data_IF_982516372982
#
_entry.id   IF_982516372982
#
_cell.length_a   1.000
_cell.length_b   1.000
_cell.length_c   1.000
_cell.angle_alpha   90.00
_cell.angle_beta   90.00
_cell.angle_gamma   90.00
#
_symmetry.space_group_name_H-M   'P 1'
#
loop_
_entity.id
_entity.type
_entity.pdbx_description
1 polymer ?
#
# COMPACT_ATOMS: atom_id res chain seq x y z
N UNK A 1 7.15 -1.34 10.00
CA UNK A 1 6.14 -2.09 10.90
C UNK A 1 5.50 -2.99 10.30
N UNK A 2 5.22 -4.21 10.32
CA UNK A 2 4.53 -5.57 10.31
C UNK A 2 3.03 -5.29 10.82
N UNK A 3 2.11 -5.63 10.32
CA UNK A 3 0.78 -5.22 11.03
C UNK A 3 0.45 -6.93 11.37
N UNK A 4 0.56 -7.82 10.37
CA UNK A 4 0.64 -9.42 10.43
C UNK A 4 0.91 -10.25 11.81
N UNK A 5 2.48 -9.32 12.37
CA UNK A 5 3.21 -9.31 13.11
C UNK A 5 3.00 -8.69 14.31
N UNK A 6 2.74 -7.60 14.66
CA UNK A 6 1.55 -7.08 15.50
C UNK A 6 0.67 -7.49 15.57
N UNK A 7 -0.59 -8.03 15.38
CA UNK A 7 -1.68 -8.99 15.44
C UNK A 7 -1.07 -10.42 16.14
N UNK A 8 -0.78 -11.06 15.35
CA UNK A 8 0.16 -12.23 15.89
C UNK A 8 0.12 -12.41 17.14
N UNK A 9 1.49 -11.18 17.69
CA UNK A 9 2.42 -11.42 19.14
C UNK A 9 1.13 -10.50 20.36
N UNK A 10 0.50 -9.65 19.84
CA UNK A 10 -0.87 -9.32 20.57
C UNK A 10 -1.71 -10.47 21.02
N UNK A 11 -2.26 -11.04 20.13
CA UNK A 11 -3.04 -12.17 20.33
C UNK A 11 -1.91 -13.43 21.54
N UNK A 12 -1.08 -13.71 20.84
CA UNK A 12 -0.33 -14.99 22.04
C UNK A 12 -0.29 -14.12 23.42
N UNK A 13 0.19 -12.56 23.81
CA UNK A 13 0.02 -11.68 24.45
C UNK A 13 -1.34 -12.26 25.35
N UNK A 14 -2.60 -11.75 24.65
CA UNK A 14 -3.79 -11.97 25.12
C UNK A 14 -4.17 -13.74 25.47
N UNK A 15 -3.77 -14.71 25.27
CA UNK A 15 -3.55 -15.87 25.52
C UNK A 15 -3.22 -15.74 26.62
N UNK A 16 -1.61 -15.57 26.92
CA UNK A 16 -0.58 -15.77 28.08
C UNK A 16 -1.36 -15.08 29.38
N UNK A 17 -2.03 -13.88 29.19
CA UNK A 17 -2.78 -13.27 30.21
C UNK A 17 -4.08 -13.86 30.72
N UNK A 18 -4.52 -14.64 29.36
CA UNK A 18 -6.11 -15.01 30.00
C UNK A 18 -5.50 -16.23 30.63
N UNK A 19 -4.16 -16.98 30.36
CA UNK A 19 -3.70 -18.24 31.61
C UNK A 19 -2.93 -17.02 32.83
N UNK A 20 -3.47 -16.43 33.18
CA UNK A 20 -2.68 -15.71 34.42
C UNK A 20 -1.22 -15.33 33.98
N UNK A 21 -0.90 -15.29 33.23
CA UNK A 21 0.80 -14.70 33.03
C UNK A 21 0.84 -13.25 33.55
N UNK A 22 1.27 -12.62 34.17
CA UNK A 22 1.48 -11.39 34.19
C UNK A 22 2.28 -11.02 32.77
N UNK A 23 2.09 -9.70 32.33
CA UNK A 23 2.45 -8.92 31.30
C UNK A 23 3.43 -8.82 30.82
N UNK A 24 3.97 -8.58 31.63
CA UNK A 24 6.05 -8.54 31.90
C UNK A 24 6.46 -10.28 31.43
N UNK A 25 6.04 -10.35 31.99
CA UNK A 25 6.62 -11.96 31.56
C UNK A 25 6.29 -12.85 30.26
N UNK A 26 4.76 -12.14 29.96
CA UNK A 26 4.67 -12.50 28.54
C UNK A 26 5.07 -11.62 27.89
N UNK A 27 5.10 -10.66 27.89
CA UNK A 27 5.92 -9.81 26.95
C UNK A 27 7.50 -10.40 26.35
N UNK A 28 8.62 -10.23 27.55
CA UNK A 28 9.60 -11.30 27.83
C UNK A 28 9.93 -12.53 26.85
N UNK A 29 8.55 -13.26 26.99
CA UNK A 29 8.24 -14.32 26.57
C UNK A 29 8.18 -14.29 24.73
N UNK A 30 7.73 -13.89 24.28
CA UNK A 30 7.19 -12.81 22.97
C UNK A 30 8.45 -12.36 22.26
N UNK A 31 9.28 -11.38 23.18
CA UNK A 31 10.11 -10.79 22.29
C UNK A 31 11.29 -11.57 22.56
N UNK A 32 11.46 -12.93 23.23
CA UNK A 32 12.75 -14.43 22.86
C UNK A 32 12.18 -14.64 21.41
N UNK A 33 10.91 -14.86 20.87
CA UNK A 33 10.64 -15.67 20.02
C UNK A 33 10.75 -14.50 18.75
N UNK A 34 10.21 -13.15 18.73
CA UNK A 34 11.21 -12.53 17.36
C UNK A 34 12.35 -12.58 16.78
N UNK A 35 12.10 -12.62 15.64
CA UNK A 35 12.94 -12.00 14.77
C UNK A 35 13.77 -10.56 15.13
N UNK A 36 14.70 -10.10 14.89
CA UNK A 36 15.29 -9.04 15.08
C UNK A 36 14.52 -7.54 14.53
N UNK A 37 13.67 -7.06 14.97
CA UNK A 37 12.64 -6.15 14.66
C UNK A 37 12.52 -4.66 15.37
N UNK A 38 12.27 -3.19 14.50
CA UNK A 38 12.09 -2.42 15.47
C UNK A 38 10.97 -2.74 16.66
N UNK A 39 9.89 -3.82 16.12
CA UNK A 39 9.05 -4.02 17.15
C UNK A 39 9.10 -4.66 18.18
N UNK A 40 10.11 -5.59 18.09
CA UNK A 40 10.70 -6.38 19.10
C UNK A 40 11.61 -5.57 20.54
N UNK A 41 12.53 -4.37 19.34
CA UNK A 41 12.89 -3.41 20.63
C UNK A 41 12.01 -2.65 21.54
N UNK A 42 11.12 -2.52 20.88
CA UNK A 42 9.72 -1.12 21.51
C UNK A 42 9.29 -2.15 22.45
N UNK A 43 8.59 -3.54 22.36
CA UNK A 43 7.99 -4.47 22.89
C UNK A 43 8.94 -4.72 24.56
N UNK A 44 10.43 -4.92 23.94
CA UNK A 44 11.27 -4.96 24.75
C UNK A 44 11.49 -4.33 26.12
N UNK A 45 11.59 -3.03 25.47
CA UNK A 45 11.48 -1.84 26.39
C UNK A 45 10.06 -1.57 27.22
N UNK A 46 9.36 -1.75 26.61
CA UNK A 46 7.69 -2.27 27.35
C UNK A 46 8.06 -2.68 28.47
N UNK A 47 8.20 -4.09 28.12
CA UNK A 47 8.72 -5.02 29.07
C UNK A 47 9.13 -4.51 30.39
N UNK A 48 10.13 -4.12 29.96
CA UNK A 48 11.59 -3.63 30.95
C UNK A 48 10.74 -2.45 32.04
N UNK A 49 9.85 -1.57 31.01
CA UNK A 49 9.62 -0.60 32.31
C UNK A 49 8.11 -1.11 32.96
N UNK A 50 8.03 -2.39 32.94
CA UNK A 50 6.47 -2.75 33.90
C UNK A 50 7.29 -3.85 34.57
N UNK A 51 8.17 -4.31 34.29
CA UNK A 51 9.42 -4.70 35.60
C UNK A 51 9.60 -3.88 36.50
N UNK A 52 9.66 -2.64 36.34
CA UNK A 52 10.10 -1.64 37.30
C UNK A 52 8.57 -0.93 37.73
N UNK A 53 7.98 -2.22 37.44
CA UNK A 53 6.50 -1.10 38.56
C UNK A 53 5.59 -0.24 37.68
N UNK A 54 6.15 0.48 36.22
CA UNK A 54 5.41 1.56 35.43
C UNK A 54 4.35 1.11 35.22
N UNK A 55 2.65 1.54 35.15
CA UNK A 55 1.83 1.67 34.61
C UNK A 55 1.67 1.47 33.22
N UNK A 56 1.02 1.07 32.56
CA UNK A 56 1.08 0.35 31.18
C UNK A 56 0.86 2.12 30.48
N UNK A 57 0.35 2.80 30.72
CA UNK A 57 -0.36 3.76 30.14
C UNK A 57 0.72 4.72 30.36
N UNK A 58 1.54 4.87 31.55
CA UNK A 58 3.07 5.97 31.27
C UNK A 58 4.65 4.82 30.39
N UNK A 59 4.53 3.99 30.81
CA UNK A 59 5.16 3.12 29.80
C UNK A 59 5.36 3.06 28.39
N UNK A 60 3.58 3.21 28.18
CA UNK A 60 3.83 3.59 26.37
C UNK A 60 4.28 4.87 25.64
N UNK A 61 4.28 6.14 26.47
CA UNK A 61 4.02 7.44 26.47
C UNK A 61 5.12 7.97 24.97
N UNK A 62 6.59 7.46 25.80
CA UNK A 62 7.65 7.30 24.75
C UNK A 62 8.18 6.55 23.96
N UNK A 63 7.25 5.35 23.38
CA UNK A 63 7.85 4.29 22.19
C UNK A 63 7.02 4.72 21.57
N UNK A 64 7.69 4.79 20.02
CA UNK A 64 7.83 4.20 18.77
C UNK A 64 6.81 3.19 18.23
N UNK A 65 5.59 3.76 18.87
CA UNK A 65 4.48 2.68 18.53
C UNK A 65 3.20 3.53 18.06
N UNK A 66 2.26 2.90 17.47
CA UNK A 66 1.27 3.77 16.47
C UNK A 66 0.32 3.96 17.95
N UNK A 67 0.00 5.84 17.62
CA UNK A 67 -0.36 6.56 18.15
C UNK A 67 -2.18 5.61 18.93
N UNK A 68 -2.81 5.13 18.28
CA UNK A 68 -4.17 3.89 18.42
C UNK A 68 -4.02 3.19 19.48
N UNK A 69 -2.33 2.31 19.20
CA UNK A 69 -2.07 1.10 19.84
C UNK A 69 -1.73 1.59 21.36
N UNK A 70 -1.32 2.59 21.48
CA UNK A 70 -1.00 3.11 22.97
C UNK A 70 -2.04 3.59 23.62
N UNK A 71 -3.04 3.95 22.76
CA UNK A 71 -4.74 4.85 23.40
C UNK A 71 -5.24 3.04 23.85
N UNK A 72 -5.07 2.65 23.13
CA UNK A 72 -5.82 0.92 23.19
C UNK A 72 -5.09 0.43 24.37
N UNK A 73 -3.77 0.14 24.63
CA UNK A 73 -3.70 -0.33 25.61
C UNK A 73 -3.50 0.19 27.32
N UNK A 74 -3.77 1.79 27.23
CA UNK A 74 -4.05 2.73 28.42
C UNK A 74 -5.77 2.57 28.82
N UNK A 75 -6.35 1.93 27.41
CA UNK A 75 -8.10 1.92 27.81
C UNK A 75 -7.94 0.10 28.31
N UNK A 76 -7.49 -0.71 27.76
CA UNK A 76 -7.21 -1.82 28.49
C UNK A 76 -6.75 -1.96 30.31
N UNK A 77 -5.53 -0.88 30.72
CA UNK A 77 -5.37 -0.70 31.99
C UNK A 77 -6.36 -0.52 32.82
N UNK A 78 -7.10 0.83 31.61
CA UNK A 78 -7.86 1.69 32.54
C UNK A 78 -9.44 0.74 32.97
N UNK A 79 -9.77 -0.20 32.50
CA UNK A 79 -10.99 -1.04 32.34
C UNK A 79 -10.14 -2.61 33.03
N UNK A 80 -9.15 -2.60 33.33
CA UNK A 80 -8.86 -3.86 33.99
C UNK A 80 -9.10 -5.18 33.01
N UNK A 81 -9.11 -4.89 31.85
CA UNK A 81 -9.69 -6.47 30.58
C UNK A 81 -8.53 -6.23 30.06
N UNK A 82 -6.90 -5.98 30.26
CA UNK A 82 -6.39 -5.80 28.89
C UNK A 82 -6.40 -6.98 28.01
N UNK A 83 -6.73 -8.47 27.98
CA UNK A 83 -6.93 -9.83 27.39
C UNK A 83 -7.84 -9.53 26.45
N UNK A 84 -8.86 -8.69 26.37
CA UNK A 84 -9.96 -8.21 25.69
C UNK A 84 -9.59 -6.97 24.92
N UNK A 85 -8.84 -6.27 25.16
CA UNK A 85 -8.26 -5.35 24.57
C UNK A 85 -7.46 -5.84 23.44
N UNK A 86 -6.25 -6.58 23.67
CA UNK A 86 -5.15 -7.43 23.13
C UNK A 86 -6.03 -7.95 22.12
N UNK A 87 -7.21 -8.60 22.29
CA UNK A 87 -7.32 -9.10 20.95
C UNK A 87 -8.28 -8.23 20.20
N UNK A 88 -8.77 -7.31 20.33
CA UNK A 88 -9.28 -5.92 19.89
C UNK A 88 -8.31 -5.94 18.73
N UNK A 89 -7.28 -5.50 19.37
CA UNK A 89 -5.89 -4.70 18.83
C UNK A 89 -5.86 -5.76 17.76
N UNK A 90 -5.12 -7.01 17.89
CA UNK A 90 -4.79 -8.09 16.88
C UNK A 90 -5.85 -8.33 15.89
N UNK A 91 -7.39 -8.08 16.27
CA UNK A 91 -7.97 -8.12 15.15
C UNK A 91 -7.87 -7.32 14.18
N UNK A 92 -7.87 -5.90 15.04
CA UNK A 92 -7.69 -4.50 13.86
C UNK A 92 -7.08 -4.62 12.98
N UNK A 93 -5.56 -5.01 13.42
CA UNK A 93 -4.00 -5.10 13.05
C UNK A 93 -4.65 -6.13 11.78
N UNK A 94 -4.60 -7.26 12.01
CA UNK A 94 -5.34 -8.42 10.86
C UNK A 94 -6.36 -7.84 9.75
N UNK A 95 -7.39 -6.93 9.88
CA UNK A 95 -7.99 -6.74 9.11
C UNK A 95 -7.45 -5.73 8.22
N UNK A 96 -6.61 -4.67 8.66
CA UNK A 96 -5.86 -3.49 8.24
C UNK A 96 -4.70 -4.51 7.16
N UNK A 97 -4.32 -5.48 7.64
CA UNK A 97 -3.48 -6.11 6.78
C UNK A 97 -3.86 -6.58 5.56
N UNK A 98 -4.77 -7.70 6.01
CA UNK A 98 -5.64 -8.21 4.63
C UNK A 98 -6.30 -7.24 3.64
N UNK A 99 -6.70 -6.03 4.29
CA UNK A 99 -7.08 -5.22 3.78
C UNK A 99 -5.79 -4.53 2.40
N UNK A 100 -4.94 -4.06 2.80
CA UNK A 100 -4.03 -3.54 2.50
C UNK A 100 -2.94 -4.49 1.47
N UNK A 101 -3.19 -6.10 1.67
CA UNK A 101 -3.22 -7.05 0.40
C UNK A 101 -3.83 -7.29 -0.64
N UNK A 102 -5.06 -7.28 -0.17
CA UNK A 102 -6.55 -7.09 -1.45
C UNK A 102 -5.78 -6.18 -2.39
N UNK A 103 -6.21 -5.15 -1.76
CA UNK A 103 -6.11 -3.03 -2.76
C UNK A 103 -4.50 -3.26 -3.34
N UNK A 104 -3.28 -4.19 -2.95
CA UNK A 104 -2.18 -4.43 -3.58
C UNK A 104 -2.45 -5.38 -4.90
N UNK A 105 -3.32 -6.40 -4.87
CA UNK A 105 -3.52 -6.76 -5.82
C UNK A 105 -4.62 -6.84 -7.02
N UNK A 106 -5.63 -5.67 -6.57
CA UNK A 106 -6.20 -5.03 -7.41
C UNK A 106 -5.64 -3.71 -8.25
N UNK A 107 -4.67 -3.53 -7.53
CA UNK A 107 -4.36 -2.01 -7.81
C UNK A 107 -3.02 -2.73 -9.05
N UNK A 108 -2.63 -4.06 -9.16
CA UNK A 108 -1.70 -4.91 -10.63
C UNK A 108 -2.36 -4.72 -11.75
N UNK A 109 -3.68 -4.80 -11.83
CA UNK A 109 -4.59 -5.10 -12.96
C UNK A 109 -4.53 -3.82 -13.63
N UNK A 110 -4.75 -2.19 -13.23
CA UNK A 110 -4.76 -1.29 -13.90
C UNK A 110 -3.40 -0.79 -14.24
N UNK A 111 -2.30 -1.19 -13.62
CA UNK A 111 -0.95 -0.91 -13.83
C UNK A 111 -0.67 -1.92 -15.09
N UNK A 112 -1.13 -3.39 -15.33
CA UNK A 112 -0.58 -3.88 -16.10
C UNK A 112 -1.48 -3.16 -17.69
N UNK A 113 -2.64 -2.76 -17.92
CA UNK A 113 -3.22 -2.61 -18.52
C UNK A 113 -2.42 -0.63 -19.02
N UNK A 114 -2.30 -0.18 -18.59
CA UNK A 114 -1.61 1.14 -18.89
C UNK A 114 -0.20 1.24 -19.36
N UNK A 115 0.59 0.59 -18.53
CA UNK A 115 2.12 -0.47 -19.28
C UNK A 115 1.39 -1.06 -20.46
N UNK A 116 0.25 -1.82 -20.75
CA UNK A 116 0.23 -2.16 -22.18
C UNK A 116 -0.04 -0.99 -23.11
N UNK A 117 -1.25 -0.47 -22.82
CA UNK A 117 -1.67 0.99 -23.51
C UNK A 117 -0.59 2.20 -23.66
N UNK A 118 0.62 2.16 -23.01
CA UNK A 118 1.86 2.87 -23.60
C UNK A 118 2.41 2.42 -24.62
N UNK A 119 2.78 1.33 -24.40
CA UNK A 119 3.64 0.05 -25.38
C UNK A 119 2.84 0.13 -26.88
N UNK A 120 1.56 0.01 -26.75
CA UNK A 120 0.58 0.07 -28.08
C UNK A 120 0.69 1.76 -28.99
N UNK A 121 0.41 2.70 -27.76
CA UNK A 121 0.46 4.26 -27.96
C UNK A 121 1.54 4.34 -28.76
N UNK A 122 2.72 4.11 -28.42
CA UNK A 122 4.14 4.40 -28.52
C UNK A 122 4.22 3.95 -29.74
N UNK A 123 4.14 2.23 -30.16
CA UNK A 123 4.04 1.57 -31.52
C UNK A 123 3.78 1.92 -32.52
N UNK A 124 2.39 2.11 -32.11
CA UNK A 124 1.37 3.14 -32.92
C UNK A 124 1.56 4.74 -33.88
N UNK A 125 2.42 4.90 -32.70
CA UNK A 125 3.26 6.60 -33.19
C UNK A 125 4.35 6.36 -33.73
N UNK A 126 4.78 5.40 -33.68
CA UNK A 126 6.43 4.88 -34.72
C UNK A 126 5.95 4.90 -36.04
N UNK A 127 5.00 3.75 -35.75
CA UNK A 127 4.34 3.08 -37.19
C UNK A 127 3.84 4.44 -38.17
N UNK A 128 3.30 5.40 -37.42
CA UNK A 128 2.88 6.46 -38.12
C UNK A 128 3.87 7.42 -39.00
N UNK A 129 4.83 7.46 -38.10
CA UNK A 129 6.30 8.26 -38.42
C UNK A 129 6.97 7.28 -39.52
N UNK A 130 6.88 6.25 -39.37
CA UNK A 130 7.38 5.64 -40.67
C UNK A 130 6.80 5.33 -41.64
N UNK A 131 5.38 5.42 -41.88
CA UNK A 131 4.71 5.35 -43.25
C UNK A 131 4.53 6.61 -43.77
N UNK A 132 4.28 7.54 -42.84
CA UNK A 132 4.38 8.95 -43.38
C UNK A 132 5.80 9.27 -44.36
N UNK A 133 6.92 9.23 -43.91
CA UNK A 133 8.19 9.15 -44.47
C UNK A 133 8.26 8.25 -45.81
N UNK A 134 7.61 7.17 -45.80
CA UNK A 134 8.03 6.10 -47.24
C UNK A 134 6.19 6.66 -47.93
N UNK A 135 5.32 6.99 -47.50
CA UNK A 135 4.38 7.95 -47.95
C UNK A 135 4.73 9.40 -49.50
N UNK A 136 5.40 10.11 -48.28
CA UNK A 136 5.79 11.62 -48.53
C UNK A 136 7.03 11.19 -49.95
N UNK A 137 7.88 10.16 -50.00
CA UNK A 137 8.66 10.05 -50.59
C UNK A 137 8.18 9.31 -51.96
N UNK A 138 7.20 8.34 -52.01
CA UNK A 138 5.99 7.89 -53.09
C UNK A 138 5.17 9.14 -53.46
N UNK A 139 4.80 9.76 -52.72
CA UNK A 139 3.62 10.76 -53.25
C UNK A 139 4.69 12.04 -54.48
N UNK A 140 5.82 12.88 -53.69
CA UNK A 140 6.93 13.31 -54.24
C UNK A 140 6.92 13.10 -55.46
N UNK A 141 7.33 11.93 -55.74
CA UNK A 141 7.69 11.48 -57.40
C UNK A 141 6.47 10.99 -58.00
N UNK A 142 5.59 11.12 -57.67
CA UNK A 142 3.76 11.27 -58.22
C UNK A 142 3.30 12.34 -58.69
N UNK A 143 3.63 13.30 -57.36
CA UNK A 143 2.56 14.48 -57.53
C UNK A 143 3.57 15.77 -57.51
N UNK A 144 3.41 16.26 -59.15
CA UNK A 144 4.04 17.24 -58.90
C UNK A 144 3.24 18.42 -58.06
N UNK A 145 3.33 18.88 -57.01
CA UNK A 145 3.17 20.40 -56.84
C UNK A 145 1.63 20.92 -56.45
N UNK A 146 1.02 19.48 -56.31
CA UNK A 146 -0.82 19.74 -56.08
C UNK A 146 -0.66 19.65 -54.36
N UNK A 147 -1.06 21.17 -54.21
CA UNK A 147 -2.10 20.68 -52.78
C UNK A 147 -1.44 20.41 -51.00
N UNK A 148 -0.69 21.05 -50.28
CA UNK A 148 -0.69 20.93 -48.94
C UNK A 148 -1.70 21.04 -48.33
N UNK A 149 -2.31 19.92 -47.61
CA UNK A 149 -3.60 20.16 -46.77
C UNK A 149 -2.47 19.85 -45.29
N UNK A 150 -2.02 20.83 -44.29
CA UNK A 150 -1.18 20.42 -43.54
C UNK A 150 -1.64 20.44 -42.45
N UNK A 151 -2.75 20.37 -41.84
CA UNK A 151 -4.13 20.21 -40.75
C UNK A 151 -4.23 18.99 -40.24
N UNK A 152 -4.53 18.67 -41.66
CA UNK A 152 -4.83 16.71 -41.17
C UNK A 152 -3.70 16.08 -40.66
N UNK A 153 -2.66 16.14 -40.85
CA UNK A 153 -1.71 15.05 -40.46
C UNK A 153 -0.95 15.58 -39.04
N UNK A 154 -1.25 16.94 -38.13
CA UNK A 154 -0.85 17.08 -36.87
C UNK A 154 -2.17 17.08 -36.04
N UNK A 155 -3.17 17.01 -36.18
CA UNK A 155 -4.20 16.83 -35.33
C UNK A 155 -4.93 15.06 -35.42
N UNK A 156 -4.59 14.67 -36.37
CA UNK A 156 -4.48 13.13 -36.63
C UNK A 156 -3.86 12.59 -35.32
N UNK A 157 -2.66 12.38 -35.21
CA UNK A 157 -1.46 12.07 -35.05
C UNK A 157 -1.43 11.96 -33.11
N UNK A 158 -2.30 13.82 -32.83
CA UNK A 158 -2.10 14.23 -31.73
C UNK A 158 -3.70 13.45 -31.53
N UNK A 159 -4.74 13.32 -32.03
CA UNK A 159 -5.64 12.99 -31.29
C UNK A 159 -5.83 11.53 -30.70
N UNK A 160 -5.17 10.54 -31.84
CA UNK A 160 -4.88 9.19 -31.72
C UNK A 160 -4.05 9.36 -30.61
N UNK A 161 -2.99 9.65 -30.07
CA UNK A 161 -2.58 9.69 -28.68
C UNK A 161 -2.79 9.78 -27.77
N UNK A 162 -4.41 10.81 -27.09
CA UNK A 162 -4.92 11.46 -26.60
C UNK A 162 -5.97 10.51 -26.37
N UNK A 163 -7.08 9.97 -26.95
CA UNK A 163 -8.14 9.23 -27.41
C UNK A 163 -8.36 8.24 -26.01
N UNK A 164 -6.86 7.48 -26.28
CA UNK A 164 -7.09 6.20 -25.21
C UNK A 164 -6.91 6.76 -23.73
N UNK A 165 -6.10 7.80 -23.84
CA UNK A 165 -5.60 8.40 -22.15
C UNK A 165 -7.14 9.25 -21.65
N UNK A 166 -7.95 9.30 -22.61
CA UNK A 166 -9.25 9.96 -22.34
C UNK A 166 -10.21 9.16 -21.65
N UNK A 167 -10.78 8.02 -22.86
CA UNK A 167 -11.21 7.17 -22.74
C UNK A 167 -10.87 6.25 -20.90
N UNK A 168 -9.73 6.25 -20.73
CA UNK A 168 -9.06 5.62 -19.27
C UNK A 168 -9.66 6.58 -18.15
N UNK A 169 -9.33 7.87 -18.68
CA UNK A 169 -9.58 8.83 -17.41
C UNK A 169 -11.01 9.15 -17.44
N UNK A 170 -12.28 9.17 -18.13
CA UNK A 170 -13.43 9.02 -17.99
C UNK A 170 -13.85 7.19 -17.64
N UNK A 171 -13.17 6.17 -17.64
CA UNK A 171 -13.18 5.01 -17.13
C UNK A 171 -13.15 4.75 -15.62
N UNK A 172 -11.98 5.76 -14.90
CA UNK A 172 -12.11 5.62 -13.62
C UNK A 172 -12.93 6.44 -13.07
N UNK A 173 -13.57 7.58 -13.52
CA UNK A 173 -14.31 8.55 -13.15
C UNK A 173 -15.74 8.14 -13.10
N UNK A 174 -15.89 6.69 -13.40
CA UNK A 174 -17.54 5.81 -13.16
C UNK A 174 -17.01 4.92 -12.51
N UNK A 175 -15.67 4.46 -11.80
CA UNK A 175 -16.17 3.72 -10.56
C UNK A 175 -15.53 4.66 -9.18
N UNK A 176 -15.54 6.12 -9.09
CA UNK A 176 -15.49 6.44 -8.12
C UNK A 176 -16.98 7.08 -7.65
#
# INVERSE_FOLDING_TARGET
MNTDELAFENRQLAGMLKAGIPMESGLKKITESMTDSKLKAQLNQLGSRLEKGQLVDKAVVDLDLPETYKRLLALGQASQSMPKVLICVADYYERIGTLATRLRGLAVYPMLILICGIIVSGLMAYLSVVLKNDLVSITQTAAGDAGRAPWFSIYGSVWFSVFPMFVFAAGLGVYS
#
